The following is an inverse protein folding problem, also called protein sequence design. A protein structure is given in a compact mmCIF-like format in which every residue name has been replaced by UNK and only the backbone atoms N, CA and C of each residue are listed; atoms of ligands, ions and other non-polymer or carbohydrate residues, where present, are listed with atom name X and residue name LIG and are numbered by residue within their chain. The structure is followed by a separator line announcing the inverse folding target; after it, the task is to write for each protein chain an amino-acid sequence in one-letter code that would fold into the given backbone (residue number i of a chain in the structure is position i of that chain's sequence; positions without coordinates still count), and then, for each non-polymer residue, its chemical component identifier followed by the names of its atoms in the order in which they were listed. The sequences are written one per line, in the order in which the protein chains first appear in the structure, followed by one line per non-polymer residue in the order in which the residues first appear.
data_IF_184297863882
#
_entry.id   IF_184297863882
#
_cell.length_a   1.000
_cell.length_b   1.000
_cell.length_c   1.000
_cell.angle_alpha   90.00
_cell.angle_beta   90.00
_cell.angle_gamma   90.00
#
_symmetry.space_group_name_H-M   'P 1'
#
loop_
_entity.id
_entity.type
_entity.pdbx_description
1 polymer ?
#
# COMPACT_ATOMS: atom_id res chain seq x y z
N UNK A 1 -12.01 -22.19 -13.83
CA UNK A 1 -12.56 -21.44 -13.19
C UNK A 1 -11.91 -20.88 -11.60
N UNK A 2 -10.72 -20.57 -11.91
CA UNK A 2 -9.35 -20.69 -11.56
C UNK A 2 -8.20 -19.46 -11.34
N UNK A 3 -8.11 -18.73 -12.60
CA UNK A 3 -6.85 -18.22 -12.97
C UNK A 3 -6.97 -17.07 -13.60
N UNK A 4 -8.22 -16.15 -13.60
CA UNK A 4 -8.75 -15.11 -14.37
C UNK A 4 -9.07 -13.78 -13.56
N UNK A 5 -8.86 -14.66 -12.05
CA UNK A 5 -9.09 -13.30 -10.95
C UNK A 5 -7.60 -12.53 -10.89
N UNK A 6 -6.75 -13.52 -10.91
CA UNK A 6 -5.18 -12.77 -10.53
C UNK A 6 -4.42 -11.87 -11.63
N UNK A 7 -5.01 -12.35 -12.80
CA UNK A 7 -4.99 -10.87 -13.82
C UNK A 7 -5.74 -9.75 -14.28
N UNK A 8 -6.73 -9.54 -13.14
CA UNK A 8 -7.46 -8.46 -13.19
C UNK A 8 -6.66 -7.99 -11.65
N UNK A 9 -5.36 -7.94 -11.30
CA UNK A 9 -4.57 -7.00 -10.35
C UNK A 9 -4.44 -5.41 -11.40
N UNK A 10 -4.91 -5.18 -11.84
CA UNK A 10 -4.63 -3.67 -11.92
C UNK A 10 -3.51 -2.62 -10.91
N UNK A 11 -2.70 -2.77 -11.22
CA UNK A 11 -1.48 -2.29 -10.31
C UNK A 11 -1.78 -0.52 -10.68
N UNK A 12 -2.31 0.42 -9.84
CA UNK A 12 -1.65 1.71 -10.15
C UNK A 12 -0.75 1.66 -9.41
N UNK A 13 0.34 1.30 -10.40
CA UNK A 13 1.62 1.82 -10.57
C UNK A 13 2.20 3.00 -11.26
N UNK A 14 2.04 4.15 -10.52
CA UNK A 14 2.35 5.49 -10.74
C UNK A 14 3.76 5.32 -10.01
N UNK A 15 4.60 5.26 -10.88
CA UNK A 15 5.53 5.19 -10.63
C UNK A 15 6.73 5.97 -9.87
N UNK A 16 6.54 6.23 -9.00
CA UNK A 16 6.31 7.15 -7.68
C UNK A 16 5.67 6.58 -6.23
N UNK A 17 5.92 6.52 -5.06
CA UNK A 17 5.48 6.23 -4.00
C UNK A 17 4.69 7.42 -3.46
N UNK A 18 3.17 6.45 -3.30
CA UNK A 18 2.11 7.58 -3.48
C UNK A 18 2.34 8.29 -2.14
N UNK A 19 2.03 9.32 -2.03
CA UNK A 19 1.69 10.27 -0.58
C UNK A 19 0.03 10.13 -0.47
N UNK A 20 -0.78 9.79 -0.26
CA UNK A 20 -2.28 9.37 -0.13
C UNK A 20 -2.85 10.99 0.89
N UNK A 21 -2.15 11.19 1.56
CA UNK A 21 -2.57 12.17 2.63
C UNK A 21 -2.74 13.47 1.74
N UNK A 22 -1.16 13.86 0.88
CA UNK A 22 -1.69 14.80 -0.18
C UNK A 22 -2.27 14.67 -1.25
N UNK A 23 -3.00 13.58 -1.46
CA UNK A 23 -3.47 13.03 -2.89
C UNK A 23 -4.92 12.70 -2.17
N UNK A 24 -5.29 12.74 -1.24
CA UNK A 24 -6.30 12.19 -0.71
C UNK A 24 -7.73 11.97 -1.66
N UNK A 25 -8.41 12.95 -1.92
CA UNK A 25 -9.48 12.97 -2.71
C UNK A 25 -9.49 12.80 -4.15
N UNK A 26 -8.40 13.16 -4.62
CA UNK A 26 -7.83 12.34 -6.04
C UNK A 26 -8.20 10.55 -5.81
N UNK A 27 -7.25 10.48 -5.09
CA UNK A 27 -7.18 8.90 -5.11
C UNK A 27 -8.16 8.22 -4.38
N UNK A 28 -9.61 8.80 -3.45
CA UNK A 28 -10.54 8.68 -2.97
C UNK A 28 -11.14 8.13 -3.98
N UNK A 29 -11.36 8.99 -4.95
CA UNK A 29 -11.88 9.38 -6.15
C UNK A 29 -11.84 7.90 -7.11
N UNK A 30 -10.83 7.81 -7.49
CA UNK A 30 -10.26 6.75 -8.28
C UNK A 30 -10.25 5.43 -7.40
N UNK A 31 -10.11 5.38 -6.57
CA UNK A 31 -9.93 3.76 -5.58
C UNK A 31 -11.87 3.54 -5.86
N UNK A 32 -12.61 4.85 -5.05
CA UNK A 32 -14.60 4.37 -5.49
C UNK A 32 -14.87 4.21 -6.97
N UNK A 33 -13.96 4.56 -7.56
CA UNK A 33 -14.47 4.18 -9.40
C UNK A 33 -14.18 2.88 -9.37
N UNK A 34 -12.65 2.36 -9.09
CA UNK A 34 -12.28 1.01 -9.55
C UNK A 34 -13.19 -0.04 -8.87
N UNK A 35 -13.13 0.31 -7.33
CA UNK A 35 -14.61 -0.89 -6.91
C UNK A 35 -15.75 -0.62 -7.06
N UNK A 36 -16.36 0.40 -7.80
CA UNK A 36 -17.67 0.32 -8.67
C UNK A 36 -17.81 -0.67 -9.38
N UNK A 37 -16.11 -0.72 -10.50
CA UNK A 37 -16.01 -1.94 -11.61
C UNK A 37 -15.90 -3.01 -10.89
N UNK A 38 -15.65 -3.55 -9.75
CA UNK A 38 -15.28 -4.94 -9.10
C UNK A 38 -13.84 -5.09 -9.50
N UNK A 39 -12.94 -3.75 -9.71
CA UNK A 39 -11.33 -3.75 -9.94
C UNK A 39 -10.73 -3.62 -8.62
N UNK A 40 -9.81 -4.91 -8.12
CA UNK A 40 -9.22 -4.93 -7.12
C UNK A 40 -7.73 -3.85 -7.04
N UNK A 41 -7.71 -2.98 -6.45
CA UNK A 41 -7.13 -1.94 -6.41
C UNK A 41 -6.26 -2.11 -4.94
N UNK A 42 -4.48 -1.78 -5.54
CA UNK A 42 -3.76 -2.17 -4.48
C UNK A 42 -3.29 -0.55 -4.36
N UNK A 43 -2.57 0.16 -3.34
CA UNK A 43 -2.15 1.68 -2.92
C UNK A 43 -0.52 1.36 -2.44
N UNK A 44 0.30 1.66 -3.53
CA UNK A 44 1.65 1.42 -3.10
C UNK A 44 2.19 2.56 -2.23
N UNK A 45 2.76 2.38 -1.16
CA UNK A 45 3.00 3.54 0.26
C UNK A 45 4.19 3.33 0.37
N UNK A 46 4.71 4.36 1.23
CA UNK A 46 5.46 3.99 1.99
C UNK A 46 5.13 3.62 3.59
N UNK A 47 6.08 2.65 4.32
CA UNK A 47 5.84 2.04 5.23
C UNK A 47 5.71 3.55 6.72
N UNK A 48 4.24 3.80 6.73
CA UNK A 48 3.91 5.04 7.48
C UNK A 48 2.50 4.84 8.09
N UNK A 49 2.59 4.83 9.21
CA UNK A 49 0.90 5.25 9.67
C UNK A 49 0.36 5.64 9.56
N UNK A 50 0.66 6.88 9.40
CA UNK A 50 -0.37 7.61 8.52
C UNK A 50 -0.85 8.07 7.30
N UNK A 51 0.06 7.18 6.53
CA UNK A 51 0.06 6.72 5.00
C UNK A 51 -0.85 5.69 5.20
N UNK A 52 -1.21 4.48 5.94
CA UNK A 52 -1.92 3.87 6.32
C UNK A 52 -3.29 4.39 6.89
N UNK A 53 -3.54 5.24 7.42
CA UNK A 53 -4.52 5.26 7.81
C UNK A 53 -5.27 6.36 6.80
N UNK A 54 -4.66 6.77 6.13
CA UNK A 54 -4.96 7.27 4.81
C UNK A 54 -5.30 6.51 3.60
N UNK A 55 -4.47 5.22 3.59
CA UNK A 55 -5.14 4.03 2.47
C UNK A 55 -6.34 3.69 3.39
N UNK A 56 -6.81 3.47 4.26
CA UNK A 56 -8.03 2.59 4.96
C UNK A 56 -9.15 3.73 4.58
N UNK A 57 -8.90 5.07 4.99
CA UNK A 57 -10.13 6.25 4.78
C UNK A 57 -10.48 6.22 3.06
N UNK A 58 -9.76 5.88 2.37
CA UNK A 58 -10.18 5.77 0.38
C UNK A 58 -10.69 4.56 0.42
N UNK A 59 -11.17 3.67 1.75
CA UNK A 59 -11.58 2.32 1.00
C UNK A 59 -10.96 1.38 0.23
N UNK A 60 -9.62 1.28 0.34
CA UNK A 60 -9.01 0.46 -0.57
C UNK A 60 -9.01 -0.56 0.43
N UNK A 61 -8.39 -2.18 -0.13
CA UNK A 61 -8.86 -3.29 0.38
C UNK A 61 -7.00 -3.79 0.33
N UNK A 62 -6.13 -3.53 -0.33
CA UNK A 62 -5.05 -3.79 -0.55
C UNK A 62 -3.82 -2.57 0.05
N UNK A 63 -3.17 -2.69 0.28
CA UNK A 63 -1.75 -2.12 0.01
C UNK A 63 -0.41 -3.04 -0.42
N UNK A 64 0.59 -1.94 -0.91
CA UNK A 64 1.99 -2.30 -0.87
C UNK A 64 2.67 -1.25 -0.53
N UNK A 65 3.80 -1.92 0.35
CA UNK A 65 4.85 -1.46 1.59
C UNK A 65 5.80 -1.14 0.53
N UNK A 66 6.06 0.00 0.38
CA UNK A 66 7.81 0.36 -0.24
C UNK A 66 8.85 -0.12 0.60
N UNK A 67 9.66 -0.76 -0.06
CA UNK A 67 11.24 -1.07 1.07
C UNK A 67 12.12 -0.90 -0.05
N UNK A 68 12.04 -0.16 -0.66
CA UNK A 68 13.36 1.00 -1.22
C UNK A 68 14.30 1.11 -0.32
N UNK A 69 14.07 2.03 1.12
CA UNK A 69 14.43 2.51 1.55
C UNK A 69 15.47 1.42 2.79
N UNK A 70 14.77 0.00 3.01
CA UNK A 70 15.59 -1.32 3.44
C UNK A 70 16.53 -1.62 2.09
N UNK A 71 16.25 -1.75 1.22
CA UNK A 71 17.33 -2.20 0.28
C UNK A 71 18.37 -1.25 -0.31
N UNK A 72 18.25 0.15 -0.02
CA UNK A 72 19.60 1.20 0.00
C UNK A 72 19.86 1.22 1.25
N UNK A 73 19.75 0.19 2.82
CA UNK A 73 20.52 1.08 3.54
C UNK A 73 21.57 0.31 3.40
N UNK A 74 22.97 1.02 4.40
CA UNK A 74 24.17 1.23 4.11
C UNK A 74 25.05 0.56 5.01
N UNK A 75 23.83 0.09 6.30
CA UNK A 75 24.60 -0.68 6.99
C UNK A 75 23.36 -1.97 8.10
N UNK A 76 24.15 -2.39 8.68
CA UNK A 76 23.03 -3.72 9.52
C UNK A 76 22.05 -2.60 10.45
N UNK A 77 22.41 -1.53 11.18
CA UNK A 77 21.61 -0.76 12.09
C UNK A 77 20.62 0.14 11.16
N UNK A 78 20.48 1.08 10.07
CA UNK A 78 19.73 1.05 9.10
C UNK A 78 19.01 0.15 8.62
N UNK A 79 19.49 -0.71 7.61
CA UNK A 79 18.88 -2.21 7.69
C UNK A 79 17.75 -2.62 8.65
N UNK A 80 18.26 -3.00 9.96
CA UNK A 80 17.65 -3.19 11.04
C UNK A 80 16.06 -2.17 11.50
N UNK A 81 16.36 -1.00 11.22
CA UNK A 81 15.44 0.40 11.56
C UNK A 81 14.57 0.13 10.12
N UNK A 82 15.09 -0.10 9.29
CA UNK A 82 13.78 0.00 8.09
C UNK A 82 13.36 -1.47 7.89
N UNK A 83 13.81 -2.65 8.43
CA UNK A 83 12.64 -3.57 8.71
C UNK A 83 11.76 -3.48 9.78
N UNK A 84 12.40 -2.81 10.86
CA UNK A 84 11.05 -2.60 11.97
C UNK A 84 9.97 -1.74 11.51
N UNK A 85 10.56 -0.76 10.95
CA UNK A 85 9.16 -0.05 10.24
C UNK A 85 8.45 -0.34 9.05
N UNK A 86 8.42 -1.62 8.66
CA UNK A 86 8.25 -2.19 7.75
C UNK A 86 7.03 -3.48 8.41
N UNK A 87 7.90 -3.80 9.22
CA UNK A 87 6.99 -4.84 10.35
C UNK A 87 6.02 -4.82 10.80
N UNK A 88 6.16 -3.25 11.74
CA UNK A 88 5.00 -2.40 12.43
C UNK A 88 3.96 -1.95 11.58
N UNK A 89 4.57 -1.59 10.38
CA UNK A 89 3.51 -1.13 9.42
C UNK A 89 2.38 -2.47 9.28
N UNK A 90 2.87 -3.41 8.58
CA UNK A 90 2.35 -4.44 8.15
C UNK A 90 1.53 -5.10 9.29
N UNK A 91 2.01 -5.17 10.50
CA UNK A 91 1.01 -5.26 11.65
C UNK A 91 -0.28 -4.76 12.01
N UNK A 92 0.14 -3.28 11.99
CA UNK A 92 -0.81 -2.39 12.06
C UNK A 92 -2.12 -1.98 11.05
N UNK A 93 -1.56 -2.73 9.74
CA UNK A 93 -2.77 -2.39 8.21
C UNK A 93 -3.22 -3.85 8.58
N UNK A 94 -2.56 -5.08 8.69
CA UNK A 94 -3.69 -6.27 9.38
C UNK A 94 -4.32 -6.05 9.55
N UNK A 95 -3.99 -5.57 11.05
CA UNK A 95 -5.21 -5.16 12.62
C UNK A 95 -6.24 -4.40 12.23
N UNK A 96 -6.07 -3.58 10.82
CA UNK A 96 -7.21 -2.50 10.40
C UNK A 96 -7.88 -2.97 9.38
N UNK A 97 -7.80 -4.26 8.67
CA UNK A 97 -8.65 -5.28 7.96
C UNK A 97 -7.91 -4.99 6.63
N UNK A 98 -6.72 -4.48 5.97
CA UNK A 98 -6.26 -4.00 5.20
C UNK A 98 -5.34 -5.40 4.62
N UNK A 99 -5.37 -6.09 3.79
CA UNK A 99 -4.74 -7.34 2.65
C UNK A 99 -3.35 -6.63 2.24
N UNK A 100 -1.73 -6.73 2.66
CA UNK A 100 -0.48 -6.22 2.78
C UNK A 100 0.33 -6.90 2.29
N UNK A 101 0.55 -6.60 0.94
CA UNK A 101 1.98 -6.74 0.14
C UNK A 101 3.03 -5.85 0.79
N UNK A 102 4.67 -6.66 0.11
CA UNK A 102 5.90 -6.07 0.69
C UNK A 102 6.79 -6.29 -0.48
#
# INVERSE_FOLDING_TARGET
EGDTDFFFFFFILISTFLNIIKNFNKISIAVNLLNYNKIQTSLFINPDLYQIDAAINTGVKYIELNTIMYSKSKNNLEKKFQLNKIKKSVIYAKKKGLIVNV
#
